data_IF_637658128016
#
_entry.id   IF_637658128016
#
_cell.length_a   1.000
_cell.length_b   1.000
_cell.length_c   1.000
_cell.angle_alpha   90.00
_cell.angle_beta   90.00
_cell.angle_gamma   90.00
#
_symmetry.space_group_name_H-M   'P 1'
#
loop_
_entity.id
_entity.type
_entity.pdbx_description
1 polymer ?
#
# COMPACT_ATOMS: atom_id res chain seq x y z
N UNK A 1 -0.16 7.36 9.38
CA UNK A 1 -1.11 7.08 8.14
C UNK A 1 -2.64 7.19 8.56
N UNK A 2 -3.04 7.72 8.18
CA UNK A 2 -4.49 8.13 8.21
C UNK A 2 -5.28 7.72 7.08
N UNK A 3 -5.37 8.06 6.39
CA UNK A 3 -6.31 7.22 4.94
C UNK A 3 -6.50 6.14 4.57
N UNK A 4 -5.41 5.33 4.54
CA UNK A 4 -5.67 3.91 4.05
C UNK A 4 -6.50 2.92 5.25
N UNK A 5 -6.37 3.33 6.36
CA UNK A 5 -7.37 1.90 7.08
C UNK A 5 -8.53 1.71 6.96
N UNK A 6 -9.07 2.70 6.74
CA UNK A 6 -10.67 2.20 6.44
C UNK A 6 -10.66 1.22 5.47
N UNK A 7 -9.71 1.57 4.52
CA UNK A 7 -9.85 0.33 3.15
C UNK A 7 -9.14 -0.59 3.08
N UNK A 8 -7.99 -0.74 4.54
CA UNK A 8 -7.40 -2.01 4.97
C UNK A 8 -8.61 -2.63 5.65
N UNK A 9 -9.63 -2.30 6.37
CA UNK A 9 -10.26 -3.05 6.95
C UNK A 9 -11.36 -3.77 6.10
N UNK A 10 -12.05 -2.87 5.27
CA UNK A 10 -12.90 -3.32 4.44
C UNK A 10 -11.94 -4.88 3.42
N UNK A 11 -10.87 -4.61 3.13
CA UNK A 11 -9.96 -5.81 2.99
C UNK A 11 -10.32 -7.26 3.94
N UNK A 12 -10.06 -6.81 5.13
CA UNK A 12 -9.80 -7.77 6.31
C UNK A 12 -11.04 -8.52 6.84
N UNK A 13 -12.28 -7.73 6.28
CA UNK A 13 -13.80 -8.03 6.21
C UNK A 13 -13.61 -9.38 5.65
N UNK A 14 -13.04 -9.34 4.21
CA UNK A 14 -13.15 -10.07 2.81
C UNK A 14 -12.38 -10.92 3.63
N UNK A 15 -11.18 -10.63 4.12
CA UNK A 15 -10.21 -11.96 4.49
C UNK A 15 -9.64 -12.02 5.92
N UNK A 16 -10.79 -12.71 6.70
CA UNK A 16 -10.40 -12.19 8.34
C UNK A 16 -9.44 -13.33 8.97
N UNK A 17 -9.17 -13.78 7.85
CA UNK A 17 -8.01 -15.38 8.52
C UNK A 17 -6.51 -14.85 8.42
N UNK A 18 -6.63 -13.41 7.26
CA UNK A 18 -5.09 -12.74 6.54
C UNK A 18 -4.34 -11.88 8.09
N UNK A 19 -3.66 -11.67 8.31
CA UNK A 19 -2.84 -11.26 9.07
C UNK A 19 -2.92 -9.65 8.92
N UNK A 20 -3.37 -8.80 9.99
CA UNK A 20 -3.69 -7.73 9.33
C UNK A 20 -2.55 -6.94 10.49
N UNK A 21 -2.08 -5.93 9.83
CA UNK A 21 -0.73 -4.57 10.15
C UNK A 21 -1.05 -3.13 10.10
N UNK A 22 -0.66 -3.04 11.27
CA UNK A 22 -0.75 -1.19 10.63
C UNK A 22 0.64 -1.10 10.80
N UNK A 23 1.20 -0.91 9.79
CA UNK A 23 2.67 -0.34 9.83
C UNK A 23 2.25 1.12 9.91
N UNK A 24 3.49 1.80 10.16
CA UNK A 24 3.60 2.97 10.33
C UNK A 24 4.76 3.23 9.08
N UNK A 25 5.89 2.33 8.85
CA UNK A 25 6.92 2.36 7.91
C UNK A 25 7.31 1.12 7.56
N UNK A 26 8.10 0.60 6.75
CA UNK A 26 8.46 -0.85 6.11
C UNK A 26 8.90 -1.36 7.44
N UNK A 27 10.07 -0.57 8.37
CA UNK A 27 10.63 -1.23 9.58
C UNK A 27 9.51 -2.35 10.69
N UNK A 28 8.33 -1.63 10.16
CA UNK A 28 7.29 -2.52 11.11
C UNK A 28 6.99 -3.98 10.44
N UNK A 29 7.76 -4.19 9.17
CA UNK A 29 7.06 -5.30 9.23
C UNK A 29 8.69 -5.91 9.31
N UNK A 30 7.86 -7.64 10.21
CA UNK A 30 9.06 -8.04 10.52
C UNK A 30 9.19 -9.73 10.02
N UNK A 31 10.20 -10.26 9.55
CA UNK A 31 10.47 -11.66 9.14
C UNK A 31 9.33 -12.55 9.97
N UNK A 32 8.83 -12.36 11.13
CA UNK A 32 7.75 -13.50 10.88
C UNK A 32 6.04 -13.30 10.62
N UNK A 33 6.37 -11.35 10.18
CA UNK A 33 4.76 -11.82 9.43
C UNK A 33 4.88 -11.99 8.01
N UNK A 34 6.30 -12.44 7.42
CA UNK A 34 5.92 -12.62 5.76
C UNK A 34 6.54 -13.71 5.59
N UNK A 35 7.11 -14.68 6.87
CA UNK A 35 8.10 -16.22 6.46
C UNK A 35 6.73 -17.27 6.24
N UNK A 36 5.39 -17.16 6.56
CA UNK A 36 4.97 -18.23 6.11
C UNK A 36 3.66 -17.56 4.94
N UNK A 37 3.16 -16.96 4.74
CA UNK A 37 2.89 -15.84 4.16
C UNK A 37 2.85 -16.31 2.35
N UNK A 38 2.37 -15.95 1.95
CA UNK A 38 1.91 -16.23 0.20
C UNK A 38 2.06 -14.98 -0.56
N UNK A 39 1.48 -13.76 0.08
CA UNK A 39 0.71 -13.12 -0.77
C UNK A 39 0.67 -11.88 0.43
N UNK A 40 1.40 -10.73 0.24
CA UNK A 40 1.49 -9.16 1.08
C UNK A 40 0.13 -8.67 0.17
N UNK A 41 -0.64 -8.03 0.81
CA UNK A 41 -1.45 -6.50 0.16
C UNK A 41 -1.37 -5.57 1.03
N UNK A 42 -0.69 -4.29 0.22
CA UNK A 42 -0.32 -3.05 1.13
C UNK A 42 -1.52 -2.42 0.00
N UNK A 43 -1.88 -1.48 1.27
CA UNK A 43 -3.02 -0.75 1.33
C UNK A 43 -3.02 0.65 1.59
N UNK A 44 -3.27 1.35 0.58
CA UNK A 44 -2.59 3.10 0.91
C UNK A 44 -3.94 3.88 0.36
N UNK A 45 -4.16 4.65 0.71
CA UNK A 45 -5.59 5.66 0.17
C UNK A 45 -4.93 6.73 -0.97
N UNK A 46 -4.05 7.10 -1.24
CA UNK A 46 -3.16 7.53 -2.11
C UNK A 46 -1.94 7.36 -2.63
N UNK A 47 -1.57 6.64 -3.55
CA UNK A 47 0.31 7.08 -4.05
C UNK A 47 0.57 8.35 -4.27
N UNK A 48 1.43 8.90 -4.26
CA UNK A 48 2.15 9.98 -3.93
C UNK A 48 2.99 9.92 -5.58
N UNK A 49 4.55 9.58 -4.91
CA UNK A 49 5.38 9.87 -5.80
C UNK A 49 5.72 7.83 -5.91
N UNK A 50 5.10 7.54 -4.89
CA UNK A 50 5.39 5.63 -4.98
C UNK A 50 6.44 5.27 -4.28
N UNK A 51 7.63 6.29 -3.45
CA UNK A 51 8.59 6.14 -3.51
C UNK A 51 8.47 5.36 -1.66
N UNK A 52 7.38 5.71 -1.01
CA UNK A 52 6.51 4.63 0.23
C UNK A 52 6.32 3.00 0.04
N UNK A 53 5.97 3.00 -1.57
CA UNK A 53 5.50 1.65 -2.01
C UNK A 53 6.57 0.70 -2.45
N UNK A 54 7.63 1.72 -2.68
CA UNK A 54 8.75 0.87 -3.17
C UNK A 54 10.01 0.51 -1.93
N UNK A 55 10.19 1.12 -0.98
CA UNK A 55 10.34 0.69 0.30
C UNK A 55 9.87 -0.64 0.91
N UNK A 56 8.58 -0.16 1.17
CA UNK A 56 7.24 -1.26 1.49
C UNK A 56 7.96 -2.90 0.38
N UNK A 57 7.97 -2.75 -0.92
CA UNK A 57 8.28 -3.74 -1.98
C UNK A 57 9.50 -4.45 -1.56
N UNK A 58 10.48 -3.45 -1.18
CA UNK A 58 12.30 -4.07 -1.39
C UNK A 58 12.32 -4.44 0.11
N UNK A 59 11.99 -4.08 1.06
CA UNK A 59 11.95 -4.25 2.63
C UNK A 59 11.33 -6.03 2.82
N UNK A 60 10.01 -5.71 2.06
CA UNK A 60 9.42 -7.18 1.95
C UNK A 60 9.86 -8.68 1.07
N UNK A 61 10.77 -8.28 0.18
CA UNK A 61 11.10 -9.05 -0.85
C UNK A 61 12.65 -9.43 -0.30
N UNK A 62 13.15 -8.69 0.47
CA UNK A 62 14.47 -8.56 1.56
C UNK A 62 14.23 -9.74 2.40
N UNK A 63 13.17 -9.72 3.47
CA UNK A 63 12.32 -10.50 4.22
C UNK A 63 11.96 -11.67 3.62
N UNK A 64 11.32 -11.96 2.64
CA UNK A 64 11.13 -12.79 1.50
C UNK A 64 10.61 -12.76 0.36
N UNK A 65 12.21 -13.13 -0.75
CA UNK A 65 12.12 -13.19 -1.68
C UNK A 65 10.90 -13.32 -2.95
N UNK A 66 10.12 -14.78 -2.61
CA UNK A 66 9.28 -14.77 -3.49
C UNK A 66 7.52 -14.51 -2.77
N UNK A 67 7.52 -13.84 -2.32
CA UNK A 67 6.07 -13.18 -2.01
C UNK A 67 5.26 -12.50 -3.11
N UNK A 68 4.39 -13.08 -3.39
CA UNK A 68 3.64 -12.08 -3.76
C UNK A 68 3.22 -10.66 -3.03
N UNK A 69 3.26 -9.43 -4.05
CA UNK A 69 2.90 -8.33 -3.71
C UNK A 69 1.37 -7.75 -4.51
N UNK A 70 0.00 -7.80 -3.65
CA UNK A 70 -0.66 -6.84 -4.38
C UNK A 70 -0.70 -5.24 -3.76
N UNK A 71 -0.96 -4.42 -4.61
CA UNK A 71 -1.03 -3.07 -3.87
C UNK A 71 -2.42 -2.57 -4.13
N UNK A 72 -2.79 -2.22 -2.81
CA UNK A 72 -4.73 -1.27 -3.26
C UNK A 72 -4.66 -0.19 -2.89
N UNK A 73 -4.51 0.80 -3.67
CA UNK A 73 -4.82 2.25 -3.91
C UNK A 73 -6.12 3.09 -4.26
N UNK A 74 -7.07 3.45 -3.23
CA UNK A 74 -7.85 4.46 -3.47
C UNK A 74 -7.46 5.65 -5.01
N UNK A 75 -6.11 6.13 -5.07
CA UNK A 75 -5.61 7.16 -5.77
C UNK A 75 -4.40 6.53 -5.78
N UNK A 76 -4.20 6.73 -7.45
CA UNK A 76 -2.32 6.41 -7.68
C UNK A 76 -2.22 7.72 -8.75
N UNK A 77 -1.68 8.73 -8.48
CA UNK A 77 -1.10 9.78 -8.93
C UNK A 77 -0.23 9.38 -10.21
N UNK A 78 -0.37 10.38 -11.46
CA UNK A 78 -0.04 9.89 -12.64
C UNK A 78 1.78 9.52 -12.54
N UNK A 79 2.23 10.51 -11.93
CA UNK A 79 3.91 10.30 -11.14
C UNK A 79 4.29 9.08 -11.00
N UNK A 80 3.42 8.23 -9.99
CA UNK A 80 3.60 7.24 -9.41
C UNK A 80 3.51 6.47 -10.44
N UNK A 81 2.42 6.42 -11.88
CA UNK A 81 2.27 5.07 -11.98
C UNK A 81 3.47 5.10 -12.93
N UNK A 82 4.24 6.33 -13.57
CA UNK A 82 5.47 6.34 -14.52
C UNK A 82 6.45 5.35 -13.60
N UNK A 83 7.20 6.01 -12.33
CA UNK A 83 8.43 5.07 -11.57
C UNK A 83 7.46 3.18 -11.45
N UNK A 84 6.06 3.35 -10.52
CA UNK A 84 5.70 1.83 -10.80
C UNK A 84 5.71 0.89 -12.03
N UNK A 85 5.64 2.13 -13.12
CA UNK A 85 5.96 1.03 -14.02
C UNK A 85 7.19 0.25 -14.46
N UNK A 86 8.18 1.56 -14.31
CA UNK A 86 9.65 0.38 -14.20
C UNK A 86 9.77 -0.13 -13.19
N UNK A 87 9.24 -0.60 -12.15
CA UNK A 87 9.29 -1.34 -10.83
C UNK A 87 8.87 -2.99 -11.37
N UNK A 88 7.63 -2.56 -11.84
CA UNK A 88 6.79 -3.63 -12.55
C UNK A 88 7.42 -4.08 -13.53
N UNK A 89 8.31 -3.73 -14.51
CA UNK A 89 9.05 -4.08 -15.33
C UNK A 89 9.96 -5.01 -14.52
N UNK A 90 10.53 -4.95 -13.25
CA UNK A 90 10.98 -5.77 -12.50
C UNK A 90 10.78 -6.77 -11.53
N UNK A 91 9.43 -6.63 -11.30
CA UNK A 91 8.41 -7.84 -10.55
C UNK A 91 7.13 -7.78 -11.24
N UNK A 92 7.12 -9.43 -11.87
CA UNK A 92 5.80 -10.19 -11.89
C UNK A 92 4.28 -9.17 -11.09
N UNK A 93 4.34 -8.23 -10.55
CA UNK A 93 3.37 -7.72 -10.18
C UNK A 93 2.07 -7.07 -11.09
N UNK A 94 0.99 -7.43 -10.74
CA UNK A 94 -0.32 -6.26 -11.48
C UNK A 94 -0.54 -5.66 -10.60
N UNK A 95 -0.83 -4.26 -11.04
CA UNK A 95 -1.20 -2.98 -10.53
C UNK A 95 -2.49 -2.88 -11.09
N UNK A 96 -3.43 -2.29 -10.40
CA UNK A 96 -4.67 -1.74 -10.36
C UNK A 96 -5.27 -0.24 -9.87
N UNK A 97 -5.36 0.41 -10.52
CA UNK A 97 -5.78 1.76 -10.00
C UNK A 97 -7.73 2.32 -10.34
N UNK A 98 -8.23 2.36 -9.92
CA UNK A 98 -9.55 2.80 -10.23
C UNK A 98 -9.74 4.60 -10.68
N UNK A 99 -9.19 5.33 -9.92
CA UNK A 99 -9.10 6.71 -9.94
C UNK A 99 -7.83 7.41 -9.62
N UNK A 100 -7.27 7.98 -10.90
CA UNK A 100 -5.69 8.78 -11.36
C UNK A 100 -6.03 9.98 -11.35
N UNK A 101 -6.51 10.58 -10.02
CA UNK A 101 -6.14 12.09 -10.37
C UNK A 101 -5.67 12.88 -8.91
N UNK A 102 -5.10 14.24 -9.02
CA UNK A 102 -5.01 14.80 -8.44
C UNK A 102 -5.78 15.17 -7.72
N UNK A 103 -5.90 15.17 -6.05
CA UNK A 103 -6.80 15.40 -4.93
C UNK A 103 -6.20 15.82 -3.89
N UNK A 104 -7.01 16.78 -3.15
CA UNK A 104 -6.11 17.43 -1.96
C UNK A 104 -5.88 16.08 -0.99
N UNK A 105 -5.36 16.36 0.49
CA UNK A 105 -5.51 14.65 1.34
C UNK A 105 -6.47 14.10 1.47
N UNK A 106 -6.31 13.19 1.23
CA UNK A 106 -7.52 12.13 1.36
C UNK A 106 -7.56 11.66 2.80
N UNK A 107 -6.82 11.66 3.21
CA UNK A 107 -6.71 11.15 4.82
C UNK A 107 -7.67 12.85 5.45
N UNK A 108 -7.20 14.07 5.72
CA UNK A 108 -7.76 14.91 5.70
C UNK A 108 -9.07 15.10 5.19
N UNK A 109 -9.77 14.53 4.17
CA UNK A 109 -10.97 14.68 4.02
C UNK A 109 -12.04 12.90 4.77
N UNK A 110 -10.86 12.48 4.75
CA UNK A 110 -11.63 10.83 5.46
C UNK A 110 -12.43 11.08 7.18
N UNK A 111 -11.17 11.72 7.29
CA UNK A 111 -11.25 12.56 8.65
C UNK A 111 -11.89 13.63 9.21
N UNK A 112 -12.25 14.19 7.81
CA UNK A 112 -12.79 15.46 8.11
C UNK A 112 -11.63 16.46 9.42
N UNK A 113 -10.65 16.59 9.08
CA UNK A 113 -9.87 17.30 9.94
C UNK A 113 -9.25 18.70 9.36
N UNK A 114 -9.80 19.25 8.12
CA UNK A 114 -9.72 20.05 6.91
C UNK A 114 -9.38 21.93 8.02
N UNK A 115 -10.67 21.50 9.10
CA UNK A 115 -10.83 22.52 10.14
C UNK A 115 -9.95 22.66 11.13
N UNK A 116 -9.35 21.76 11.63
CA UNK A 116 -8.53 21.82 12.84
C UNK A 116 -7.33 22.20 12.31
N UNK A 117 -6.71 23.74 12.54
CA UNK A 117 -6.05 24.34 12.06
C UNK A 117 -5.35 25.22 13.52
#
# INVERSE_FOLDING_TARGET
MRGGEAMAFGVNEVFPQAMFIHAASAADIKKHHVAHQRTVILVGSVVNTGETLIEFIEHVHDLQAEIRILILAGVVQAEAVAEMHALAKLTNGSSWCQHCTKTPDTGNRLFNNTHLV
#
